data_IF_122886049075
#
_entry.id   IF_122886049075
#
_cell.length_a   1.000
_cell.length_b   1.000
_cell.length_c   1.000
_cell.angle_alpha   90.00
_cell.angle_beta   90.00
_cell.angle_gamma   90.00
#
_symmetry.space_group_name_H-M   'P 1'
#
loop_
_entity.id
_entity.type
_entity.pdbx_description
1 polymer ?
#
# COMPACT_ATOMS: atom_id res chain seq x y z
N UNK A 1 17.89 20.91 18.23
CA UNK A 1 17.58 20.59 16.65
C UNK A 1 17.00 20.37 16.18
N UNK A 2 15.28 20.64 15.70
CA UNK A 2 14.30 19.88 15.47
C UNK A 2 14.56 19.25 13.99
N UNK A 3 14.39 17.75 14.25
CA UNK A 3 13.95 17.28 13.39
C UNK A 3 12.70 17.15 12.49
N UNK A 4 12.82 18.26 11.55
CA UNK A 4 11.60 18.54 10.92
C UNK A 4 10.84 16.73 10.23
N UNK A 5 9.45 16.55 10.77
CA UNK A 5 8.78 15.21 9.98
C UNK A 5 8.92 15.02 8.86
N UNK A 6 10.04 14.12 7.96
CA UNK A 6 10.35 13.84 6.43
C UNK A 6 8.87 13.18 6.05
N UNK A 7 7.87 12.91 6.85
CA UNK A 7 6.24 12.91 5.99
C UNK A 7 5.77 13.86 6.67
N UNK A 8 5.34 15.20 6.17
CA UNK A 8 4.22 15.88 6.22
C UNK A 8 3.05 15.38 6.51
N UNK A 9 2.56 15.65 8.42
CA UNK A 9 1.61 15.40 8.52
C UNK A 9 0.14 15.51 7.54
N UNK A 10 0.28 17.33 6.70
CA UNK A 10 -0.74 17.49 6.11
C UNK A 10 -1.05 16.96 4.98
N UNK A 11 0.02 16.07 4.45
CA UNK A 11 0.09 15.08 3.07
C UNK A 11 -0.75 13.82 3.68
N UNK A 12 -1.27 13.59 4.46
CA UNK A 12 -2.11 12.66 5.10
C UNK A 12 -3.64 13.23 5.17
N UNK A 13 -4.22 14.44 5.23
CA UNK A 13 -5.16 15.09 5.80
C UNK A 13 -6.41 14.87 4.58
N UNK A 14 -6.04 14.12 3.21
CA UNK A 14 -7.07 14.15 2.31
C UNK A 14 -7.74 12.93 1.99
N UNK A 15 -6.57 12.04 2.04
CA UNK A 15 -6.85 10.33 1.54
C UNK A 15 -7.30 9.78 3.07
N UNK A 16 -6.25 10.36 4.33
CA UNK A 16 -6.11 9.50 5.51
C UNK A 16 -7.49 9.48 6.34
N UNK A 17 -8.67 10.10 6.45
CA UNK A 17 -9.96 10.37 6.76
C UNK A 17 -10.96 9.24 6.75
N UNK A 18 -10.68 8.75 5.58
CA UNK A 18 -11.62 8.06 4.63
C UNK A 18 -10.67 6.32 4.87
N UNK A 19 -9.83 6.30 4.29
CA UNK A 19 -8.97 5.17 4.88
C UNK A 19 -8.68 4.51 6.46
N UNK A 20 -8.68 5.62 7.14
CA UNK A 20 -8.44 5.09 8.54
C UNK A 20 -9.53 4.57 9.05
N UNK A 21 -11.12 4.56 8.90
CA UNK A 21 -11.99 3.45 9.30
C UNK A 21 -12.12 2.04 8.63
N UNK A 22 -11.65 2.20 7.06
CA UNK A 22 -11.52 1.21 6.77
C UNK A 22 -10.55 0.34 7.05
N UNK A 23 -9.21 0.44 7.32
CA UNK A 23 -8.34 0.00 7.40
C UNK A 23 -8.55 -0.58 9.16
N UNK A 24 -9.18 0.42 9.74
CA UNK A 24 -9.34 -0.38 11.44
C UNK A 24 -10.10 -1.32 10.99
N UNK A 25 -11.38 -1.63 9.95
CA UNK A 25 -12.06 -2.41 10.60
C UNK A 25 -11.50 -4.07 9.87
N UNK A 26 -10.72 -3.55 8.85
CA UNK A 26 -9.86 -4.78 7.82
C UNK A 26 -8.89 -5.69 8.69
N UNK A 27 -7.63 -5.25 9.51
CA UNK A 27 -6.60 -5.26 9.73
C UNK A 27 -6.87 -5.63 11.43
N UNK A 28 -7.45 -6.27 12.02
CA UNK A 28 -7.91 -6.66 13.08
C UNK A 28 -7.12 -6.23 14.63
N UNK A 29 -7.41 -4.65 15.14
CA UNK A 29 -5.78 -3.94 15.81
C UNK A 29 -6.11 -4.34 17.07
N UNK A 30 -7.46 -4.56 17.18
CA UNK A 30 -7.86 -5.87 18.67
C UNK A 30 -7.60 -7.18 18.30
N UNK A 31 -5.75 -7.59 18.85
CA UNK A 31 -6.51 -8.16 20.68
C UNK A 31 -4.98 -8.39 20.88
N UNK A 32 -3.83 -8.00 20.37
CA UNK A 32 -2.39 -8.48 20.97
C UNK A 32 -1.66 -6.90 20.98
N UNK A 33 -0.77 -7.07 22.34
CA UNK A 33 0.11 -5.91 22.91
C UNK A 33 1.14 -5.84 22.04
N UNK A 34 1.48 -4.91 21.06
CA UNK A 34 2.29 -4.94 20.24
C UNK A 34 3.21 -3.98 20.57
N UNK A 35 4.46 -3.77 20.26
CA UNK A 35 5.76 -2.72 20.43
C UNK A 35 5.53 -1.49 19.71
N UNK A 36 5.27 -1.98 18.39
CA UNK A 36 5.12 -0.65 17.50
C UNK A 36 3.06 -1.05 16.90
N UNK A 37 2.75 0.41 17.42
CA UNK A 37 1.29 1.08 16.60
C UNK A 37 1.21 0.15 14.72
N UNK A 38 -0.08 -0.46 14.78
CA UNK A 38 0.23 -0.56 13.62
C UNK A 38 0.27 0.51 12.16
N UNK A 39 -0.60 1.44 12.70
CA UNK A 39 -0.67 2.65 11.92
C UNK A 39 0.93 3.04 11.48
N UNK A 40 2.11 3.16 12.43
CA UNK A 40 3.01 3.26 12.49
C UNK A 40 3.78 2.52 11.40
N UNK A 41 3.71 0.95 11.17
CA UNK A 41 3.65 0.13 10.14
C UNK A 41 3.39 0.76 8.75
N UNK A 42 1.85 0.89 9.25
CA UNK A 42 1.08 1.40 7.56
C UNK A 42 2.15 2.77 6.95
N UNK A 43 1.98 3.79 7.96
CA UNK A 43 3.09 4.78 7.11
C UNK A 43 4.12 4.35 6.93
N UNK A 44 5.30 3.66 7.58
CA UNK A 44 6.55 2.90 6.37
C UNK A 44 6.20 2.48 5.27
N UNK A 45 4.68 1.76 5.49
CA UNK A 45 4.90 0.98 3.86
C UNK A 45 4.30 2.19 2.71
N UNK A 46 3.82 2.88 3.60
CA UNK A 46 2.68 4.37 2.44
C UNK A 46 4.64 5.40 1.91
N UNK A 47 5.64 5.25 2.94
CA UNK A 47 6.46 6.31 2.85
C UNK A 47 7.48 5.35 1.67
N UNK A 48 7.46 4.34 1.80
CA UNK A 48 8.08 3.55 0.74
C UNK A 48 7.44 3.29 -0.33
N UNK A 49 5.92 3.27 -0.64
CA UNK A 49 5.24 3.67 -1.85
C UNK A 49 5.49 4.94 -2.59
N UNK A 50 5.52 6.27 -2.04
CA UNK A 50 5.72 7.24 -2.36
C UNK A 50 6.85 7.61 -2.73
N UNK A 51 8.53 6.90 -1.55
CA UNK A 51 9.58 7.63 -1.98
C UNK A 51 10.14 7.02 -3.11
N UNK A 52 9.75 5.31 -3.19
CA UNK A 52 10.66 4.46 -3.76
C UNK A 52 11.86 3.43 -3.74
N UNK A 53 12.34 4.17 -2.39
CA UNK A 53 13.18 3.56 -1.53
C UNK A 53 13.48 2.06 -1.69
N UNK A 54 14.49 1.75 -1.55
CA UNK A 54 14.84 0.39 -1.04
C UNK A 54 14.30 0.11 0.13
N UNK A 55 13.51 -0.95 0.78
CA UNK A 55 13.18 -1.75 1.98
C UNK A 55 14.34 -1.59 3.11
N UNK A 56 15.71 -1.81 2.95
CA UNK A 56 17.14 -1.41 3.72
C UNK A 56 17.07 0.53 3.77
N UNK A 57 16.50 1.08 3.12
CA UNK A 57 17.04 2.41 2.97
C UNK A 57 15.83 2.92 3.91
N UNK A 58 15.20 2.22 4.89
CA UNK A 58 13.56 2.63 5.15
C UNK A 58 14.05 3.65 6.22
N UNK A 59 13.78 4.79 6.51
CA UNK A 59 13.54 5.76 7.35
C UNK A 59 14.15 5.43 8.83
N UNK A 60 15.10 5.84 9.75
CA UNK A 60 15.10 5.40 10.83
C UNK A 60 14.24 6.11 11.99
N UNK A 61 13.24 6.43 11.90
CA UNK A 61 12.08 7.29 12.04
C UNK A 61 11.17 6.03 12.13
N UNK A 62 11.09 4.94 11.48
CA UNK A 62 9.99 3.94 11.61
C UNK A 62 10.46 2.83 11.87
N UNK A 63 9.52 1.69 12.73
CA UNK A 63 10.42 0.56 12.85
C UNK A 63 11.12 -0.10 11.66
N UNK A 64 12.03 -1.23 12.48
CA UNK A 64 13.08 -1.74 11.56
C UNK A 64 12.34 -2.55 10.37
N UNK A 65 13.11 -2.56 8.98
CA UNK A 65 12.64 -3.27 7.68
C UNK A 65 12.10 -4.29 8.28
N UNK A 66 12.31 -4.74 7.96
CA UNK A 66 12.15 -6.44 8.64
C UNK A 66 11.01 -6.44 9.24
N UNK A 67 10.59 -5.86 10.08
CA UNK A 67 9.23 -6.02 11.00
C UNK A 67 8.28 -5.19 9.89
N UNK A 68 8.83 -4.23 9.45
CA UNK A 68 7.53 -3.82 8.39
C UNK A 68 7.56 -4.33 7.40
N UNK A 69 8.09 -5.24 6.40
CA UNK A 69 8.11 -6.21 5.79
C UNK A 69 7.42 -7.20 6.06
N UNK A 70 7.43 -7.76 6.74
CA UNK A 70 6.61 -9.13 7.79
C UNK A 70 4.97 -8.38 7.90
N UNK A 71 4.83 -7.37 8.02
CA UNK A 71 3.35 -6.91 7.97
C UNK A 71 2.84 -6.95 6.71
N UNK A 72 4.02 -6.16 5.85
CA UNK A 72 3.62 -6.04 4.35
C UNK A 72 3.16 -7.24 4.14
N UNK A 73 4.13 -8.41 3.97
CA UNK A 73 3.80 -9.63 3.35
C UNK A 73 3.16 -10.53 3.88
N UNK A 74 2.96 -10.58 5.29
CA UNK A 74 1.41 -10.99 5.99
C UNK A 74 -0.26 -10.30 5.20
N UNK A 75 -0.35 -9.05 5.36
CA UNK A 75 -1.19 -8.70 4.56
C UNK A 75 -1.33 -8.46 3.17
N UNK A 76 -0.70 -8.64 2.26
CA UNK A 76 -0.61 -9.31 0.55
C UNK A 76 -0.88 -10.48 0.90
N UNK A 77 -0.32 -11.31 0.86
CA UNK A 77 -0.39 -12.59 1.62
C UNK A 77 -1.90 -13.04 1.46
N UNK A 78 -2.57 -12.12 2.66
CA UNK A 78 -3.96 -12.26 2.73
C UNK A 78 -5.02 -11.36 1.93
N UNK A 79 -4.76 -10.80 1.31
CA UNK A 79 -5.49 -10.63 -0.06
C UNK A 79 -6.02 -8.92 0.99
N UNK A 80 -5.47 -8.41 1.63
CA UNK A 80 -6.03 -6.99 2.87
C UNK A 80 -5.98 -5.74 2.00
N UNK A 81 -4.64 -5.87 0.93
CA UNK A 81 -4.56 -4.74 0.13
C UNK A 81 -5.93 -4.50 -0.68
N UNK A 82 -6.02 -5.70 -1.29
CA UNK A 82 -7.56 -6.15 -2.32
C UNK A 82 -8.40 -5.27 -2.06
N UNK A 83 -9.19 -5.92 -0.89
CA UNK A 83 -9.97 -5.87 0.10
C UNK A 83 -10.12 -4.39 0.45
N UNK A 84 -9.29 -3.73 1.32
CA UNK A 84 -8.76 -2.01 0.80
C UNK A 84 -9.29 -1.38 -0.07
N UNK A 85 -9.04 -1.88 -1.33
CA UNK A 85 -8.80 -1.16 -2.38
C UNK A 85 -9.78 -1.45 -3.16
N UNK A 86 -10.68 -2.34 -2.96
CA UNK A 86 -12.20 -2.54 -3.39
C UNK A 86 -12.76 -1.33 -2.71
N UNK A 87 -13.14 -1.40 -1.18
CA UNK A 87 -13.74 -0.62 -0.09
C UNK A 87 -13.64 0.43 -0.90
N UNK A 88 -12.50 1.22 -0.34
CA UNK A 88 -12.02 2.89 -0.94
C UNK A 88 -12.50 3.16 -2.40
N UNK A 89 -12.44 1.87 -3.59
CA UNK A 89 -13.29 2.33 -4.81
C UNK A 89 -14.53 2.41 -4.77
N UNK A 90 -15.40 1.48 -3.73
CA UNK A 90 -17.00 1.69 -3.91
C UNK A 90 -17.46 2.71 -3.20
N UNK A 91 -16.38 3.17 -2.21
CA UNK A 91 -16.74 4.63 -1.42
C UNK A 91 -16.46 5.91 -2.46
N UNK A 92 -15.63 5.82 -3.15
CA UNK A 92 -15.05 7.14 -4.08
C UNK A 92 -16.27 7.20 -5.11
N UNK A 93 -16.71 5.91 -5.44
CA UNK A 93 -17.73 5.91 -6.86
C UNK A 93 -19.42 5.98 -6.22
N UNK A 94 -19.35 5.74 -5.16
CA UNK A 94 -20.71 6.14 -4.28
C UNK A 94 -20.74 7.77 -4.08
N UNK A 95 -19.75 8.44 -3.83
CA UNK A 95 -19.39 10.10 -3.31
C UNK A 95 -19.58 10.18 -4.56
N UNK A 96 -19.45 10.10 -6.11
CA UNK A 96 -19.51 10.54 -7.10
C UNK A 96 -21.43 10.19 -7.85
N UNK A 97 -22.00 9.68 -7.13
CA UNK A 97 -23.31 9.28 -7.13
C UNK A 97 -22.81 7.75 -8.22
N UNK A 98 -22.36 7.34 -8.44
CA UNK A 98 -21.85 5.85 -9.49
C UNK A 98 -22.49 4.43 -8.28
N UNK A 99 -22.97 3.64 -9.13
CA UNK A 99 -23.00 2.30 -8.72
C UNK A 99 -21.94 1.95 -8.04
N UNK A 100 -21.85 1.18 -6.83
CA UNK A 100 -20.39 0.45 -5.75
C UNK A 100 -19.79 0.03 -6.89
N UNK A 101 -20.81 -1.17 -7.46
CA UNK A 101 -19.67 -2.23 -8.62
C UNK A 101 -19.71 -0.89 -9.77
N UNK A 102 -18.45 -1.44 -10.67
CA UNK A 102 -18.60 -1.06 -12.14
C UNK A 102 -19.23 -2.28 -12.96
N UNK A 103 -19.77 -1.50 -14.33
CA UNK A 103 -20.45 -2.29 -14.61
C UNK A 103 -19.50 -2.59 -16.15
N UNK A 104 -18.26 -1.96 -16.63
CA UNK A 104 -17.08 -2.28 -16.69
C UNK A 104 -15.84 -2.56 -16.39
N UNK A 105 -14.85 -3.20 -16.40
CA UNK A 105 -13.60 -3.33 -16.61
C UNK A 105 -12.53 -3.51 -17.06
N UNK A 106 -11.46 -2.73 -16.91
CA UNK A 106 -10.37 -2.65 -18.10
C UNK A 106 -9.40 -3.40 -17.55
N UNK A 107 -8.62 -4.82 -18.22
CA UNK A 107 -7.60 -5.36 -17.73
C UNK A 107 -6.36 -4.80 -18.79
N UNK A 108 -5.44 -4.10 -18.33
CA UNK A 108 -3.99 -4.12 -18.76
C UNK A 108 -2.85 -4.45 -18.59
N UNK A 109 -2.14 -5.14 -18.97
CA UNK A 109 -0.69 -5.72 -18.72
C UNK A 109 -0.29 -5.36 -19.20
N UNK A 110 1.41 -4.65 -17.92
CA UNK A 110 2.07 -4.15 -18.18
C UNK A 110 3.59 -5.07 -17.87
N UNK A 111 4.41 -5.02 -18.88
CA UNK A 111 5.54 -5.31 -18.76
C UNK A 111 6.93 -4.31 -18.14
N UNK A 112 7.45 -5.12 -16.84
CA UNK A 112 8.31 -4.26 -16.04
C UNK A 112 10.05 -5.10 -16.40
N UNK A 113 10.14 -3.80 -17.01
CA UNK A 113 12.27 -4.48 -17.78
C UNK A 113 12.79 -5.12 -16.25
N UNK A 114 13.06 -6.27 -16.36
CA UNK A 114 13.73 -6.59 -14.45
C UNK A 114 15.37 -6.80 -15.35
N UNK A 115 15.91 -6.52 -14.32
CA UNK A 115 17.65 -6.94 -14.22
C UNK A 115 17.77 -7.70 -15.44
N UNK A 116 19.24 -8.21 -15.34
CA UNK A 116 19.83 -8.80 -16.48
C UNK A 116 20.27 -10.49 -15.34
N UNK A 117 18.88 -10.61 -15.29
CA UNK A 117 18.86 -12.70 -14.45
C UNK A 117 19.13 -13.41 -16.25
N UNK A 118 19.61 -14.28 -16.27
CA UNK A 118 19.55 -14.78 -17.44
C UNK A 118 18.73 -16.26 -17.79
N UNK A 119 18.06 -15.90 -17.28
CA UNK A 119 16.50 -16.76 -17.52
C UNK A 119 15.69 -16.26 -18.14
N UNK A 120 14.75 -17.62 -18.86
CA UNK A 120 13.78 -17.56 -19.99
C UNK A 120 13.45 -16.40 -20.13
N UNK A 121 13.39 -15.47 -21.33
CA UNK A 121 12.56 -14.12 -21.98
C UNK A 121 11.61 -14.76 -22.33
N UNK A 122 10.15 -14.05 -21.75
CA UNK A 122 8.99 -14.46 -22.13
C UNK A 122 9.09 -13.92 -23.68
N UNK A 123 8.35 -14.58 -24.47
CA UNK A 123 8.12 -14.01 -25.76
C UNK A 123 7.08 -12.77 -25.77
N UNK A 124 7.59 -12.25 -26.00
CA UNK A 124 6.87 -10.52 -26.16
C UNK A 124 5.98 -10.43 -27.83
N UNK A 125 4.71 -11.40 -28.04
CA UNK A 125 4.26 -11.17 -28.89
C UNK A 125 3.80 -9.61 -29.40
N UNK A 126 4.78 -9.32 -30.54
CA UNK A 126 4.68 -8.16 -31.45
C UNK A 126 3.46 -7.72 -32.01
N UNK A 127 2.70 -7.10 -31.19
CA UNK A 127 1.59 -6.74 -31.59
C UNK A 127 1.61 -5.16 -32.69
N UNK A 128 1.33 -5.64 -33.92
CA UNK A 128 1.33 -4.70 -34.91
C UNK A 128 0.55 -3.41 -34.25
#
# INVERSE_FOLDING_TARGET
MNKQLCYDEKLSNRYHRQSVAIYKKTLNFNERKRKHDLRTIWNAIMYLVKTGCQWRMLSGDFPKWQLVYYYYSKWANAEDFDLLLSKLREEVRTKRNQNKVPSLGIMDSQSVKWGNNRWLKGFDGNKK
#
